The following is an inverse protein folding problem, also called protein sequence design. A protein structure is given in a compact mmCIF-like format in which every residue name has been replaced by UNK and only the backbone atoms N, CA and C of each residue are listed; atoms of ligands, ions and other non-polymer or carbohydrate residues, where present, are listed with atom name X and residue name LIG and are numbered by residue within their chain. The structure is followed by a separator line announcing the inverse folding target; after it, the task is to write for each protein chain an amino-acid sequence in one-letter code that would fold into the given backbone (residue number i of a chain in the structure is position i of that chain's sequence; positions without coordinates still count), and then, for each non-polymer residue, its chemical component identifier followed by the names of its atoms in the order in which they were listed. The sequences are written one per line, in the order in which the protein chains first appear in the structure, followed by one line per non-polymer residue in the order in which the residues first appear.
data_IF_273124270980
#
_entry.id   IF_273124270980
#
_cell.length_a   1.000
_cell.length_b   1.000
_cell.length_c   1.000
_cell.angle_alpha   90.00
_cell.angle_beta   90.00
_cell.angle_gamma   90.00
#
_symmetry.space_group_name_H-M   'P 1'
#
loop_
_entity.id
_entity.type
_entity.pdbx_description
1 polymer ?
#
# COMPACT_ATOMS: atom_id res chain seq x y z
N UNK A 1 -64.13 -2.35 -10.57
CA UNK A 1 -62.13 -1.94 -10.72
C UNK A 1 -62.33 -0.75 -11.59
N UNK A 2 -61.90 0.25 -11.01
CA UNK A 2 -61.69 1.45 -11.94
C UNK A 2 -60.25 1.56 -12.60
N UNK A 3 -59.95 2.01 -14.10
CA UNK A 3 -59.30 2.16 -14.59
C UNK A 3 -58.04 3.13 -14.49
N UNK A 4 -56.73 2.30 -13.62
CA UNK A 4 -55.26 3.34 -13.19
C UNK A 4 -54.85 3.76 -14.13
N UNK A 5 -54.51 5.56 -14.11
CA UNK A 5 -54.34 6.56 -15.39
C UNK A 5 -52.73 5.97 -15.85
N UNK A 6 -52.50 5.84 -16.87
CA UNK A 6 -51.13 5.71 -17.46
C UNK A 6 -50.47 7.33 -17.20
N UNK A 7 -49.38 7.81 -16.45
CA UNK A 7 -48.90 9.17 -17.17
C UNK A 7 -47.96 9.04 -18.58
N UNK A 8 -48.20 10.19 -18.95
CA UNK A 8 -47.67 10.86 -20.33
C UNK A 8 -45.44 10.78 -20.31
N UNK A 9 -45.65 10.29 -21.36
CA UNK A 9 -44.07 10.02 -21.71
C UNK A 9 -42.94 11.58 -21.34
N UNK A 10 -42.20 11.88 -21.01
CA UNK A 10 -41.64 12.72 -20.88
C UNK A 10 -40.35 13.04 -21.99
N UNK A 11 -40.69 14.11 -23.11
CA UNK A 11 -39.75 14.22 -24.17
C UNK A 11 -38.86 15.17 -23.95
N UNK A 12 -37.50 15.17 -23.61
CA UNK A 12 -36.70 16.06 -23.33
C UNK A 12 -35.33 16.37 -22.76
N UNK A 13 -34.48 15.79 -24.63
CA UNK A 13 -32.95 15.54 -23.77
C UNK A 13 -33.05 16.67 -23.96
N UNK A 14 -31.76 17.84 -23.73
CA UNK A 14 -31.08 18.78 -24.00
C UNK A 14 -30.03 18.70 -25.38
N UNK A 15 -30.25 19.06 -26.43
CA UNK A 15 -28.93 19.08 -27.53
C UNK A 15 -27.74 19.65 -26.83
N UNK A 16 -26.35 18.85 -26.47
CA UNK A 16 -25.58 19.75 -26.46
C UNK A 16 -24.82 19.94 -27.65
N UNK A 17 -24.55 21.58 -28.32
CA UNK A 17 -23.69 21.46 -29.78
C UNK A 17 -22.15 21.14 -29.25
N UNK A 18 -21.92 20.68 -29.61
CA UNK A 18 -20.29 20.82 -29.78
C UNK A 18 -19.55 21.56 -30.94
N UNK A 19 -19.38 22.45 -30.57
CA UNK A 19 -17.90 23.41 -31.03
C UNK A 19 -16.99 22.86 -31.28
N UNK A 20 -16.82 22.29 -32.65
CA UNK A 20 -15.35 21.62 -33.11
C UNK A 20 -14.31 22.94 -33.22
N UNK A 21 -13.03 22.70 -32.60
CA UNK A 21 -12.07 23.43 -32.19
C UNK A 21 -11.19 22.87 -33.56
N UNK A 22 -11.22 23.02 -34.07
CA UNK A 22 -10.13 22.78 -35.64
C UNK A 22 -8.43 23.64 -35.20
N UNK A 23 -7.98 22.55 -34.58
CA UNK A 23 -6.41 23.23 -33.80
C UNK A 23 -5.65 22.11 -35.22
N UNK A 24 -5.22 22.81 -36.53
CA UNK A 24 -4.20 22.50 -37.13
C UNK A 24 -2.86 22.11 -36.57
N UNK A 25 -2.44 20.87 -35.98
CA UNK A 25 -0.90 20.88 -35.62
C UNK A 25 -0.52 19.92 -36.86
N UNK A 26 0.86 20.18 -37.11
CA UNK A 26 1.56 19.77 -38.31
C UNK A 26 2.41 18.54 -38.07
N UNK A 27 2.62 17.73 -38.85
CA UNK A 27 3.46 16.62 -38.68
C UNK A 27 5.10 17.28 -39.22
N UNK A 28 6.18 16.55 -38.29
CA UNK A 28 7.36 16.91 -38.85
C UNK A 28 7.59 15.54 -39.45
N UNK A 29 8.15 15.79 -40.43
CA UNK A 29 9.30 15.07 -41.90
C UNK A 29 10.29 13.59 -41.22
N UNK A 30 10.14 12.76 -42.37
CA UNK A 30 10.73 11.48 -42.39
C UNK A 30 12.38 11.86 -42.68
N UNK A 31 13.32 11.06 -42.36
CA UNK A 31 14.70 10.94 -42.88
C UNK A 31 15.49 10.91 -41.67
N UNK A 32 16.66 10.53 -42.16
CA UNK A 32 17.07 9.47 -42.66
C UNK A 32 18.37 8.38 -41.65
N UNK A 33 18.20 7.25 -41.82
CA UNK A 33 19.34 6.39 -42.31
C UNK A 33 20.78 6.49 -41.91
N UNK A 34 21.68 5.22 -41.27
CA UNK A 34 22.97 4.85 -41.62
C UNK A 34 23.50 5.12 -39.73
N UNK A 35 24.27 4.12 -38.88
CA UNK A 35 24.93 3.32 -39.35
C UNK A 35 25.47 2.25 -38.47
N UNK A 36 25.65 1.06 -38.36
CA UNK A 36 25.89 0.18 -37.81
C UNK A 36 27.39 0.16 -37.45
N UNK A 37 28.14 -0.25 -36.14
CA UNK A 37 29.35 -0.53 -35.68
C UNK A 37 28.69 -0.98 -33.98
N UNK A 38 28.89 -2.22 -33.92
CA UNK A 38 30.39 -3.18 -34.07
C UNK A 38 30.76 -2.54 -32.64
N UNK A 39 30.37 -2.76 -31.33
CA UNK A 39 31.79 -3.25 -30.36
C UNK A 39 31.32 -4.07 -29.44
N UNK A 40 32.36 -5.37 -29.63
CA UNK A 40 32.70 -5.79 -28.27
C UNK A 40 33.65 -5.93 -28.05
N UNK A 41 33.73 -6.99 -26.66
CA UNK A 41 34.22 -6.08 -24.90
C UNK A 41 35.61 -6.49 -24.85
N UNK A 42 35.99 -5.47 -23.77
CA UNK A 42 37.44 -6.08 -23.01
C UNK A 42 36.71 -6.76 -22.04
N UNK A 43 37.40 -8.14 -21.88
CA UNK A 43 37.99 -9.53 -20.71
C UNK A 43 38.74 -8.73 -19.37
N UNK A 44 38.71 -9.74 -18.35
CA UNK A 44 39.68 -9.93 -17.32
C UNK A 44 40.00 -9.07 -16.13
N UNK A 45 39.41 -9.35 -15.39
CA UNK A 45 40.18 -9.02 -14.31
C UNK A 45 39.67 -8.42 -12.52
N UNK A 46 39.48 -9.31 -11.69
CA UNK A 46 38.92 -8.71 -10.73
C UNK A 46 38.67 -9.42 -9.48
N UNK A 47 39.46 -10.20 -9.01
CA UNK A 47 38.67 -11.15 -7.26
C UNK A 47 38.60 -10.14 -6.51
N UNK A 48 37.66 -10.39 -5.89
CA UNK A 48 37.45 -9.82 -4.55
C UNK A 48 36.82 -10.94 -3.51
N UNK A 49 37.88 -11.21 -2.81
CA UNK A 49 37.73 -12.05 -1.76
C UNK A 49 37.28 -11.49 -0.30
N UNK A 50 35.77 -11.60 0.03
CA UNK A 50 35.86 -10.98 1.28
C UNK A 50 34.65 -12.22 2.15
N UNK A 51 35.47 -12.46 3.12
CA UNK A 51 34.92 -13.01 4.59
C UNK A 51 33.32 -13.63 4.66
N UNK A 52 32.98 -14.84 4.30
CA UNK A 52 33.00 -15.56 5.53
C UNK A 52 33.30 -16.94 6.00
N UNK A 53 34.27 -16.63 7.02
CA UNK A 53 34.66 -17.32 7.77
C UNK A 53 33.89 -17.89 9.37
N UNK A 54 33.44 -18.90 8.76
CA UNK A 54 32.37 -19.09 10.38
C UNK A 54 33.86 -19.66 11.68
N UNK A 55 33.30 -19.05 12.68
CA UNK A 55 34.36 -18.97 13.79
C UNK A 55 34.60 -20.55 14.65
N UNK A 56 35.82 -20.62 14.63
CA UNK A 56 36.36 -21.76 14.87
C UNK A 56 35.91 -22.66 16.24
N UNK A 57 35.51 -24.04 16.08
CA UNK A 57 34.64 -24.57 17.06
C UNK A 57 35.64 -24.57 18.27
N UNK A 58 35.38 -24.64 19.85
CA UNK A 58 36.52 -25.14 20.65
C UNK A 58 36.88 -26.52 20.69
N UNK A 59 37.97 -26.48 21.41
CA UNK A 59 39.19 -28.26 21.10
C UNK A 59 38.21 -29.29 21.44
N UNK A 60 36.37 -29.21 21.91
CA UNK A 60 36.12 -30.10 22.27
C UNK A 60 34.23 -30.20 21.53
N UNK A 61 34.70 -29.39 20.17
CA UNK A 61 33.42 -29.68 19.16
C UNK A 61 31.97 -29.54 19.85
N UNK A 62 31.90 -28.41 21.02
CA UNK A 62 30.22 -28.27 21.15
C UNK A 62 29.41 -27.06 20.48
N UNK A 63 28.61 -26.78 20.54
CA UNK A 63 27.89 -25.90 19.85
C UNK A 63 27.59 -24.88 21.13
N UNK A 64 27.83 -23.52 21.79
CA UNK A 64 27.37 -22.57 22.79
C UNK A 64 25.74 -22.55 23.12
N UNK A 65 25.03 -23.35 23.52
CA UNK A 65 23.82 -23.29 24.48
C UNK A 65 23.78 -22.04 24.69
N UNK A 66 22.89 -20.42 24.15
CA UNK A 66 22.70 -19.39 25.10
C UNK A 66 21.27 -19.40 25.58
N UNK A 67 21.75 -19.05 27.22
CA UNK A 67 20.84 -19.66 28.53
C UNK A 67 19.84 -18.23 28.09
N UNK A 68 18.76 -18.20 28.04
CA UNK A 68 17.48 -17.04 28.35
C UNK A 68 17.24 -17.24 29.39
N UNK A 69 17.31 -15.82 30.39
CA UNK A 69 16.96 -16.25 32.00
C UNK A 69 15.47 -15.46 31.90
N UNK A 70 14.91 -16.13 32.78
CA UNK A 70 13.24 -15.99 33.02
C UNK A 70 12.90 -15.06 33.82
N UNK A 71 12.11 -14.23 33.66
CA UNK A 71 11.19 -13.40 34.13
C UNK A 71 9.98 -14.06 34.62
N UNK A 72 10.28 -14.07 36.02
CA UNK A 72 9.15 -14.68 37.06
C UNK A 72 7.94 -13.58 37.40
N UNK A 73 6.73 -13.51 37.39
CA UNK A 73 5.56 -13.11 38.25
C UNK A 73 5.56 -13.04 39.13
N UNK A 74 5.18 -11.64 39.87
CA UNK A 74 4.55 -11.65 41.05
C UNK A 74 4.39 -10.31 41.83
N UNK A 75 2.76 -9.73 42.42
CA UNK A 75 1.76 -9.83 43.04
C UNK A 75 1.49 -8.58 42.98
N UNK A 76 0.01 -8.27 42.61
CA UNK A 76 -0.60 -7.47 43.70
C UNK A 76 -0.99 -7.20 45.13
N UNK A 77 -0.52 -6.28 45.49
CA UNK A 77 -1.63 -5.77 46.84
C UNK A 77 -2.37 -4.36 46.72
N UNK A 78 -3.24 -4.80 47.30
CA UNK A 78 -4.46 -4.08 47.28
C UNK A 78 -4.52 -3.51 48.60
N UNK A 79 -4.76 -2.10 48.65
CA UNK A 79 -5.07 -1.51 50.21
C UNK A 79 -5.89 -0.27 50.08
N UNK A 80 -7.53 -0.79 50.25
CA UNK A 80 -8.18 0.49 50.64
C UNK A 80 -8.69 0.89 52.17
N UNK A 81 -9.44 1.73 53.02
CA UNK A 81 -9.47 2.28 53.77
C UNK A 81 -10.73 3.00 53.58
N UNK A 82 -11.80 2.84 54.08
CA UNK A 82 -13.24 3.00 54.57
C UNK A 82 -12.70 4.61 55.56
N UNK A 83 -12.80 5.33 56.36
CA UNK A 83 -14.83 5.97 55.92
C UNK A 83 -14.30 7.44 56.75
N UNK A 84 -14.90 8.72 56.47
CA UNK A 84 -15.46 10.01 57.31
C UNK A 84 -16.23 10.84 56.25
N UNK A 85 -17.64 11.38 56.75
CA UNK A 85 -18.55 11.88 56.32
C UNK A 85 -17.61 13.69 56.28
N UNK A 86 -18.79 14.36 55.66
CA UNK A 86 -18.48 15.63 55.22
C UNK A 86 -18.14 16.90 56.11
N UNK A 87 -17.88 18.05 55.30
CA UNK A 87 -17.99 19.06 56.27
C UNK A 87 -18.01 20.13 55.08
N UNK A 88 -19.26 21.15 55.50
CA UNK A 88 -19.29 22.30 54.26
C UNK A 88 -17.82 23.52 54.59
N UNK A 89 -17.35 23.89 52.95
CA UNK A 89 -17.80 25.22 52.76
C UNK A 89 -17.04 26.58 53.70
N UNK A 90 -15.97 27.06 53.11
CA UNK A 90 -17.07 28.48 52.83
C UNK A 90 -15.88 28.97 51.14
N UNK A 91 -16.62 29.81 50.50
CA UNK A 91 -16.27 30.78 49.08
C UNK A 91 -15.14 31.55 49.62
N UNK A 92 -13.74 31.05 48.37
CA UNK A 92 -12.33 31.88 48.69
C UNK A 92 -12.36 32.14 47.18
N UNK A 93 -12.57 33.34 46.13
CA UNK A 93 -12.04 33.46 45.40
C UNK A 93 -11.55 33.28 44.41
N UNK A 94 -12.09 32.68 43.01
CA UNK A 94 -11.76 32.62 42.08
C UNK A 94 -10.53 33.75 41.19
N UNK A 95 -9.28 32.95 41.81
CA UNK A 95 -8.15 33.86 40.79
C UNK A 95 -8.47 32.86 39.26
N UNK A 96 -9.27 33.50 38.46
CA UNK A 96 -8.80 32.68 37.22
C UNK A 96 -7.51 33.16 36.58
N UNK A 97 -6.49 31.37 36.70
CA UNK A 97 -5.43 31.33 36.54
C UNK A 97 -6.27 30.94 34.95
N UNK A 98 -5.87 32.07 33.88
CA UNK A 98 -5.88 31.52 32.67
C UNK A 98 -5.17 30.33 31.84
N UNK A 99 -5.80 29.31 31.53
CA UNK A 99 -4.73 27.94 31.49
C UNK A 99 -3.80 28.49 30.69
N UNK A 100 -2.29 28.73 31.07
CA UNK A 100 -1.30 28.51 29.86
C UNK A 100 -1.03 27.40 29.39
N UNK A 101 -0.86 27.77 27.74
CA UNK A 101 -0.20 26.78 26.93
C UNK A 101 -1.15 25.19 26.88
N UNK A 102 -1.82 25.94 25.47
CA UNK A 102 -1.86 24.73 24.72
C UNK A 102 -0.11 24.18 25.01
N UNK A 103 -0.66 22.60 25.53
CA UNK A 103 0.75 21.53 25.60
C UNK A 103 1.12 21.01 24.08
N UNK A 104 1.95 22.13 23.66
CA UNK A 104 2.66 22.55 22.52
C UNK A 104 3.64 20.95 22.84
N UNK A 105 3.29 19.59 21.96
CA UNK A 105 3.89 18.68 21.93
C UNK A 105 5.07 18.35 22.54
N UNK A 106 5.46 18.14 23.54
CA UNK A 106 6.86 17.88 24.18
C UNK A 106 7.53 16.50 23.49
N UNK A 107 6.37 15.82 23.62
CA UNK A 107 7.01 14.47 22.29
C UNK A 107 7.60 15.18 21.33
N UNK A 108 7.53 16.06 20.43
CA UNK A 108 8.55 16.13 19.47
C UNK A 108 9.44 16.70 19.29
N UNK A 109 10.16 17.43 21.28
CA UNK A 109 11.28 18.24 20.91
C UNK A 109 12.14 17.22 21.15
N UNK A 110 12.26 16.25 21.56
CA UNK A 110 14.08 14.99 21.30
C UNK A 110 14.43 14.86 19.92
N UNK A 111 15.88 15.05 19.48
CA UNK A 111 16.51 14.70 18.60
C UNK A 111 15.71 13.18 17.83
N UNK A 112 15.25 13.44 16.72
CA UNK A 112 14.71 12.03 15.76
C UNK A 112 13.31 11.68 16.36
N UNK A 113 12.67 12.78 17.28
CA UNK A 113 10.96 12.28 17.86
C UNK A 113 10.35 12.46 16.18
N UNK A 114 10.45 13.49 15.84
CA UNK A 114 9.49 13.48 14.43
C UNK A 114 9.70 12.10 13.61
N UNK A 115 10.83 11.76 13.15
CA UNK A 115 10.68 10.79 12.23
C UNK A 115 10.64 9.73 13.04
N UNK A 116 10.61 9.19 14.67
CA UNK A 116 9.70 8.16 14.85
C UNK A 116 8.00 8.41 14.93
N UNK A 117 7.92 10.03 15.05
CA UNK A 117 5.95 10.11 14.69
C UNK A 117 5.79 9.74 13.11
N UNK A 118 6.58 10.26 12.23
CA UNK A 118 6.51 9.91 11.19
C UNK A 118 6.43 7.96 11.31
N UNK A 119 7.31 7.38 11.11
CA UNK A 119 7.22 5.89 11.42
C UNK A 119 6.27 5.19 11.97
N UNK A 120 5.79 5.56 12.84
CA UNK A 120 4.16 5.14 13.75
C UNK A 120 3.30 5.52 12.68
N UNK A 121 3.36 6.57 12.20
CA UNK A 121 1.86 7.35 10.97
C UNK A 121 2.16 6.31 10.23
N UNK A 122 3.02 6.20 9.11
CA UNK A 122 3.19 5.59 8.17
C UNK A 122 3.17 3.83 8.45
N UNK A 123 3.49 3.13 9.86
CA UNK A 123 2.89 1.91 10.07
C UNK A 123 1.46 1.96 10.45
N UNK A 124 0.68 3.10 10.86
CA UNK A 124 -0.55 2.81 11.08
C UNK A 124 -1.65 2.78 9.41
N UNK A 125 -1.04 3.62 8.56
CA UNK A 125 -0.94 3.59 7.52
C UNK A 125 -1.15 2.51 6.61
N UNK A 126 -0.57 1.69 6.78
CA UNK A 126 -0.04 0.17 6.72
C UNK A 126 -0.67 -1.29 7.30
N UNK A 127 -1.38 -0.77 8.13
CA UNK A 127 -2.04 -1.70 9.21
C UNK A 127 -2.46 -2.39 8.74
N UNK A 128 -3.33 -2.19 8.07
CA UNK A 128 -4.69 -2.78 6.64
C UNK A 128 -3.63 -4.06 5.23
N UNK A 129 -2.41 -3.60 5.27
CA UNK A 129 -1.52 -4.54 4.38
C UNK A 129 -1.51 -5.69 4.11
N UNK A 130 -1.99 -6.64 3.16
CA UNK A 130 -2.09 -8.09 3.16
C UNK A 130 -0.65 -8.61 3.59
N UNK A 131 -0.09 -9.37 4.49
CA UNK A 131 0.88 -10.41 4.38
C UNK A 131 0.61 -11.58 4.03
N UNK A 132 -0.24 -12.47 3.64
CA UNK A 132 0.14 -13.47 3.11
C UNK A 132 -0.63 -13.20 1.72
N UNK A 133 -0.15 -13.10 0.47
CA UNK A 133 -0.74 -12.85 -0.49
C UNK A 133 -1.30 -14.22 -0.80
N UNK A 134 -2.29 -14.39 -2.08
CA UNK A 134 -3.08 -15.52 -2.54
C UNK A 134 -2.94 -15.56 -4.12
N UNK A 135 -3.04 -16.76 -4.81
CA UNK A 135 -3.10 -16.68 -6.05
C UNK A 135 -4.64 -16.52 -6.71
N UNK A 136 -4.46 -15.79 -8.03
CA UNK A 136 -5.71 -15.38 -8.64
C UNK A 136 -6.68 -16.90 -8.31
N UNK A 137 -6.20 -17.72 -9.41
CA UNK A 137 -6.36 -18.69 -9.50
C UNK A 137 -7.13 -19.65 -8.46
N UNK A 138 -6.52 -19.10 -6.97
CA UNK A 138 -7.41 -19.85 -5.71
C UNK A 138 -8.38 -18.83 -5.53
N UNK A 139 -8.12 -17.60 -5.31
CA UNK A 139 -9.81 -17.33 -4.70
C UNK A 139 -10.48 -16.47 -5.89
N UNK A 140 -10.57 -17.33 -7.08
CA UNK A 140 -11.45 -17.33 -8.23
C UNK A 140 -12.56 -18.78 -7.54
N UNK A 141 -12.10 -19.28 -6.79
CA UNK A 141 -12.74 -20.85 -6.25
C UNK A 141 -13.35 -20.63 -5.00
N UNK A 142 -13.55 -19.47 -4.31
CA UNK A 142 -13.83 -19.47 -3.30
C UNK A 142 -14.92 -18.60 -3.24
N UNK A 143 -16.25 -19.01 -2.48
CA UNK A 143 -17.55 -18.01 -2.82
C UNK A 143 -17.52 -16.94 -1.90
N UNK A 144 -16.33 -16.46 -1.00
CA UNK A 144 -16.48 -15.34 -0.06
C UNK A 144 -14.49 -15.00 -0.49
N UNK A 145 -13.79 -14.64 -1.67
CA UNK A 145 -12.66 -14.27 -1.76
C UNK A 145 -12.03 -13.26 -0.31
N UNK A 146 -11.03 -13.80 0.26
CA UNK A 146 -10.00 -12.63 0.91
C UNK A 146 -8.66 -13.49 1.72
N UNK A 147 -8.25 -12.62 2.28
CA UNK A 147 -7.20 -12.50 2.57
C UNK A 147 -6.64 -11.94 4.08
N UNK A 148 -5.86 -11.97 4.79
CA UNK A 148 -5.15 -11.49 5.66
C UNK A 148 -4.48 -10.65 5.99
N UNK A 149 -4.69 -9.22 6.16
CA UNK A 149 -4.28 -8.34 6.71
C UNK A 149 -3.25 -8.15 8.29
N UNK A 150 -1.85 -7.36 8.28
CA UNK A 150 -0.75 -7.53 9.44
C UNK A 150 -1.26 -7.87 10.37
N UNK A 151 -2.36 -7.00 10.75
CA UNK A 151 -3.39 -6.53 12.07
C UNK A 151 -4.41 -7.73 12.13
N UNK A 152 -4.54 -8.57 11.26
CA UNK A 152 -5.46 -10.35 11.15
C UNK A 152 -6.84 -9.35 11.47
N UNK A 153 -7.19 -8.85 10.59
CA UNK A 153 -8.75 -7.86 9.93
C UNK A 153 -8.59 -8.63 8.36
N UNK A 154 -9.85 -9.21 8.02
CA UNK A 154 -10.16 -9.41 6.31
C UNK A 154 -10.04 -8.45 5.86
N UNK A 155 -9.40 -8.96 4.61
CA UNK A 155 -9.50 -8.01 3.13
C UNK A 155 -10.23 -8.56 2.52
N UNK A 156 -11.48 -8.21 1.81
CA UNK A 156 -12.02 -8.83 0.97
C UNK A 156 -11.75 -8.35 -0.06
N UNK A 157 -12.46 -9.04 -1.69
CA UNK A 157 -11.91 -8.54 -3.15
C UNK A 157 -13.41 -8.88 -3.58
N UNK A 158 -13.30 -7.77 -4.53
CA UNK A 158 -14.65 -7.89 -5.27
C UNK A 158 -14.54 -9.25 -6.52
N UNK A 159 -15.55 -10.12 -5.87
CA UNK A 159 -15.55 -11.17 -7.35
C UNK A 159 -15.12 -10.74 -9.14
N UNK A 160 -16.07 -9.62 -9.17
CA UNK A 160 -16.19 -9.08 -10.47
C UNK A 160 -14.70 -8.19 -10.81
N UNK A 161 -14.14 -7.90 -9.55
CA UNK A 161 -12.29 -7.05 -9.99
C UNK A 161 -11.49 -8.63 -10.43
N UNK A 162 -11.92 -9.60 -9.68
CA UNK A 162 -11.08 -11.27 -10.00
C UNK A 162 -11.49 -11.39 -11.56
N UNK A 163 -12.69 -11.26 -12.02
CA UNK A 163 -12.88 -12.16 -13.00
C UNK A 163 -12.81 -11.00 -13.92
N UNK A 164 -12.54 -9.79 -13.99
CA UNK A 164 -11.47 -9.03 -14.79
C UNK A 164 -10.76 -9.20 -15.18
N UNK A 165 -9.50 -9.43 -13.94
CA UNK A 165 -8.31 -9.84 -14.27
C UNK A 165 -8.13 -11.06 -14.56
N UNK A 166 -8.41 -12.20 -14.06
CA UNK A 166 -8.80 -13.78 -15.07
C UNK A 166 -8.81 -13.10 -16.39
N UNK A 167 -9.81 -12.54 -16.67
CA UNK A 167 -9.99 -12.54 -18.26
C UNK A 167 -8.89 -12.37 -19.23
N UNK A 168 -7.80 -11.06 -18.61
CA UNK A 168 -6.23 -10.84 -19.46
C UNK A 168 -5.60 -11.65 -19.09
N UNK A 169 -5.97 -13.09 -18.41
CA UNK A 169 -4.55 -14.12 -17.98
C UNK A 169 -5.03 -15.24 -18.79
N UNK A 170 -3.99 -15.67 -19.44
CA UNK A 170 -3.90 -17.56 -19.46
C UNK A 170 -4.10 -17.92 -18.42
N UNK A 171 -4.17 -19.76 -17.98
CA UNK A 171 -4.65 -19.96 -16.68
C UNK A 171 -3.14 -20.53 -16.49
N UNK A 172 -2.08 -20.43 -16.59
CA UNK A 172 -0.53 -20.37 -15.81
C UNK A 172 -0.53 -19.33 -15.15
N UNK A 173 -0.56 -18.10 -15.84
CA UNK A 173 -0.50 -16.66 -15.22
C UNK A 173 -1.40 -16.67 -14.31
N UNK A 174 -2.71 -16.78 -14.01
CA UNK A 174 -3.22 -16.80 -12.77
C UNK A 174 -3.27 -17.76 -12.26
N UNK A 175 -2.42 -18.49 -12.04
CA UNK A 175 -1.77 -19.48 -10.85
C UNK A 175 -0.27 -18.63 -10.52
N UNK A 176 0.17 -17.76 -11.57
CA UNK A 176 1.13 -17.18 -10.87
C UNK A 176 0.76 -15.94 -10.07
N UNK A 177 0.02 -15.22 -10.56
CA UNK A 177 -0.08 -13.39 -10.20
C UNK A 177 -0.75 -14.02 -8.52
N UNK A 178 -0.11 -13.33 -7.95
CA UNK A 178 -0.19 -13.14 -5.93
C UNK A 178 -1.24 -11.87 -6.05
N UNK A 179 -2.51 -11.68 -5.04
CA UNK A 179 -3.22 -10.84 -5.21
C UNK A 179 -3.07 -10.57 -3.45
N UNK A 180 -3.49 -9.05 -2.95
CA UNK A 180 -2.86 -8.27 -3.83
C UNK A 180 -2.12 -7.46 -4.48
N UNK A 181 -2.30 -6.79 -5.72
CA UNK A 181 -0.84 -5.94 -6.15
C UNK A 181 -0.85 -4.56 -5.39
N UNK A 182 0.54 -4.73 -5.08
CA UNK A 182 1.05 -3.44 -4.40
C UNK A 182 1.70 -2.43 -4.71
N UNK A 183 1.35 -1.29 -4.91
CA UNK A 183 1.73 -0.01 -5.09
C UNK A 183 2.23 0.66 -3.89
N UNK A 184 3.67 0.90 -4.25
CA UNK A 184 4.31 1.46 -3.43
C UNK A 184 4.47 3.02 -3.31
N UNK A 185 4.13 4.05 -2.29
CA UNK A 185 4.06 5.38 -2.47
C UNK A 185 4.92 5.99 -1.51
N UNK A 186 6.09 6.83 -1.95
CA UNK A 186 7.38 7.33 -1.71
C UNK A 186 7.07 8.58 -1.07
N UNK A 187 6.82 9.37 0.11
CA UNK A 187 7.56 10.44 0.33
C UNK A 187 8.11 11.74 -0.35
N UNK A 188 9.13 11.24 -1.02
CA UNK A 188 10.04 11.80 -1.58
C UNK A 188 9.86 11.82 -3.36
N UNK A 189 8.54 11.13 -3.75
CA UNK A 189 8.42 10.83 -4.96
C UNK A 189 7.13 11.07 -5.54
N UNK A 190 6.66 11.80 -6.97
CA UNK A 190 5.22 12.00 -7.23
C UNK A 190 5.19 10.79 -8.19
N UNK A 191 4.96 9.38 -8.41
CA UNK A 191 5.34 8.16 -8.17
C UNK A 191 4.73 7.02 -7.29
N UNK A 192 3.22 6.43 -7.73
CA UNK A 192 3.41 5.11 -6.96
C UNK A 192 4.06 3.67 -8.29
N UNK A 193 4.61 2.30 -7.30
CA UNK A 193 5.23 1.81 -8.02
C UNK A 193 4.87 0.52 -7.64
N UNK A 194 4.40 -0.56 -9.07
CA UNK A 194 4.47 -1.60 -8.83
C UNK A 194 5.77 -2.04 -9.20
N UNK A 195 6.01 -3.60 -8.59
CA UNK A 195 7.45 -3.96 -8.43
C UNK A 195 7.25 -5.51 -9.19
N UNK A 196 5.88 -6.03 -9.31
CA UNK A 196 5.25 -7.19 -9.75
C UNK A 196 5.34 -7.25 -11.16
N UNK A 197 6.09 -7.83 -11.84
CA UNK A 197 6.26 -8.19 -13.05
C UNK A 197 4.57 -8.37 -13.87
N UNK A 198 4.09 -9.89 -13.03
CA UNK A 198 3.24 -10.60 -13.63
C UNK A 198 1.74 -9.65 -13.56
N UNK A 199 1.83 -8.71 -12.27
CA UNK A 199 0.82 -8.02 -11.91
C UNK A 199 0.86 -6.73 -12.55
N UNK A 200 1.96 -6.19 -13.21
CA UNK A 200 2.35 -4.89 -13.78
C UNK A 200 1.37 -5.33 -15.61
N UNK A 201 1.74 -6.43 -15.73
CA UNK A 201 1.35 -7.10 -16.95
C UNK A 201 -0.06 -6.96 -17.37
N UNK A 202 -0.46 -7.83 -16.18
CA UNK A 202 -2.20 -8.09 -15.68
C UNK A 202 -2.88 -7.16 -15.54
N UNK A 203 -2.54 -5.84 -14.86
CA UNK A 203 -2.75 -4.53 -14.78
C UNK A 203 -2.97 -3.41 -15.99
N UNK A 204 -2.11 -3.44 -17.06
CA UNK A 204 -1.79 -2.97 -17.93
C UNK A 204 -2.85 -3.69 -19.07
N UNK A 205 -2.92 -4.73 -19.37
CA UNK A 205 -4.17 -5.25 -20.13
C UNK A 205 -5.38 -5.40 -19.46
N UNK A 206 -5.85 -4.94 -18.05
CA UNK A 206 -7.41 -4.61 -17.74
C UNK A 206 -7.44 -3.21 -18.12
N UNK A 207 -6.57 -2.59 -17.55
CA UNK A 207 -6.89 -0.81 -18.11
C UNK A 207 -6.42 -0.55 -19.17
N UNK A 208 -5.86 -1.60 -20.56
CA UNK A 208 -5.88 -0.81 -21.57
C UNK A 208 -4.59 0.49 -22.06
N UNK A 209 -3.73 0.57 -20.86
CA UNK A 209 -2.55 0.85 -21.02
C UNK A 209 -1.56 1.33 -22.47
N UNK A 210 -1.78 0.26 -23.48
CA UNK A 210 -1.46 -0.03 -24.62
C UNK A 210 0.34 0.39 -24.44
N UNK A 211 1.01 1.40 -24.46
CA UNK A 211 2.28 1.90 -24.26
C UNK A 211 2.78 2.94 -22.91
N UNK A 212 1.38 3.32 -22.88
CA UNK A 212 1.92 4.01 -21.64
C UNK A 212 2.11 2.84 -20.25
N UNK A 213 3.05 3.55 -19.22
CA UNK A 213 3.13 2.75 -17.85
C UNK A 213 3.70 1.01 -17.76
N UNK A 214 5.26 1.44 -19.04
CA UNK A 214 5.73 -0.13 -19.13
C UNK A 214 6.49 -0.73 -18.09
N UNK A 215 6.34 -1.82 -17.38
CA UNK A 215 7.17 -2.05 -16.62
C UNK A 215 8.93 -2.20 -17.62
N UNK A 216 9.38 -1.38 -16.68
CA UNK A 216 10.92 -1.39 -16.85
C UNK A 216 11.85 -1.31 -15.59
N UNK A 217 12.99 -1.61 -15.57
CA UNK A 217 13.92 -1.42 -14.44
C UNK A 217 13.30 -2.35 -13.54
N UNK A 218 12.83 -3.21 -13.40
CA UNK A 218 11.73 -4.04 -12.47
C UNK A 218 10.92 -3.07 -11.72
N UNK A 219 9.84 -2.56 -12.53
CA UNK A 219 8.99 -1.39 -11.82
C UNK A 219 8.38 -0.78 -12.67
N UNK A 220 6.71 -0.34 -12.68
CA UNK A 220 6.13 0.00 -12.98
C UNK A 220 6.15 1.41 -12.12
N UNK A 221 5.88 2.64 -13.01
CA UNK A 221 5.89 3.78 -12.39
C UNK A 221 4.07 4.50 -13.00
N UNK A 222 3.12 4.75 -11.92
CA UNK A 222 1.87 5.40 -11.82
C UNK A 222 2.19 6.59 -11.44
N UNK A 223 1.21 7.87 -11.92
CA UNK A 223 0.80 9.12 -10.74
C UNK A 223 0.32 8.97 -10.06
N UNK A 224 0.47 9.19 -8.34
CA UNK A 224 -0.27 9.47 -7.46
C UNK A 224 -1.79 9.31 -7.26
N UNK A 225 -2.01 10.32 -8.59
CA UNK A 225 -3.63 10.26 -8.59
C UNK A 225 -4.17 9.25 -9.45
N UNK A 226 -3.53 8.68 -9.80
CA UNK A 226 -3.89 7.20 -10.74
C UNK A 226 -3.40 5.41 -9.72
N UNK A 227 -2.87 6.01 -9.53
CA UNK A 227 -2.32 4.93 -8.53
C UNK A 227 -3.67 4.78 -7.46
N UNK A 228 -4.12 6.18 -6.88
CA UNK A 228 -5.32 5.97 -5.83
C UNK A 228 -6.99 5.82 -6.45
N UNK A 229 -7.12 6.32 -8.01
CA UNK A 229 -8.09 5.85 -8.90
C UNK A 229 -7.94 4.12 -9.06
N UNK A 230 -6.96 3.56 -9.50
CA UNK A 230 -6.98 2.26 -9.62
C UNK A 230 -7.05 1.33 -8.42
N UNK A 231 -6.81 1.59 -7.60
CA UNK A 231 -7.27 1.00 -6.12
C UNK A 231 -8.99 1.41 -5.44
N UNK A 232 -9.84 2.61 -5.66
CA UNK A 232 -10.44 2.11 -5.39
C UNK A 232 -11.47 1.78 -6.62
N UNK A 233 -11.42 1.60 -7.70
CA UNK A 233 -11.51 1.13 -8.64
C UNK A 233 -11.74 -0.70 -8.78
N UNK A 234 -10.52 -1.30 -8.58
CA UNK A 234 -10.15 -2.78 -8.55
C UNK A 234 -10.48 -3.27 -7.23
N UNK A 235 -11.78 -3.00 -6.13
CA UNK A 235 -11.99 -3.47 -5.33
C UNK A 235 -11.68 -4.92 -4.07
N UNK A 236 -9.86 -4.15 -3.74
CA UNK A 236 -9.61 -4.58 -3.12
C UNK A 236 -7.91 -5.71 -3.98
N UNK A 237 -8.10 -5.77 -5.31
CA UNK A 237 -7.42 -6.63 -6.08
C UNK A 237 -5.91 -5.36 -6.09
N UNK A 238 -5.66 -4.51 -5.99
CA UNK A 238 -4.99 -3.34 -5.24
C UNK A 238 -4.73 -2.68 -3.84
N UNK A 239 -3.73 -2.18 -3.46
CA UNK A 239 -3.29 -1.94 -2.29
C UNK A 239 -2.26 -0.80 -2.35
N UNK A 240 -2.36 0.55 -1.66
CA UNK A 240 -1.10 1.08 -1.53
C UNK A 240 -0.95 0.58 -0.57
N UNK A 241 0.59 0.73 -0.56
CA UNK A 241 1.58 0.96 0.92
C UNK A 241 2.90 1.97 1.03
N UNK A 242 2.54 3.11 1.88
CA UNK A 242 3.37 3.84 2.22
C UNK A 242 4.85 3.59 2.59
N UNK A 243 6.01 4.30 1.94
CA UNK A 243 7.27 3.89 2.94
C UNK A 243 8.24 5.05 2.32
#
# INVERSE_FOLDING_TARGET
MAPVPVPPAASGLPQFTQKAVSGRFAAPHRGQRTSAANFSPPVAGGELQDKNLPCAPDENGRPRRRTIQGRRRRRTLVSVPHDGRPSEKPFGSRKRVFPAGIACCHRLVAPGAFDRWIALEVGRLNANLVVEKRRLADLLREPEPACRTREGNLHTFEPEALARFASVLTADEAVALRLPLTLLVRGDSDDARLTDEMGAKALRAVEKFDRAFEYREGRMALPHSLAIDLVQRHGGVLQLAFG
#
